data_IF_518509860906
#
_entry.id   IF_518509860906
#
_cell.length_a   1.000
_cell.length_b   1.000
_cell.length_c   1.000
_cell.angle_alpha   90.00
_cell.angle_beta   90.00
_cell.angle_gamma   90.00
#
_symmetry.space_group_name_H-M   'P 1'
#
loop_
_entity.id
_entity.type
_entity.pdbx_description
1 polymer ?
#
# COMPACT_ATOMS: atom_id res chain seq x y z
N UNK A 1 -21.23 2.88 11.66
CA UNK A 1 -20.44 2.66 12.09
C UNK A 1 -18.93 3.64 11.61
N UNK A 2 -18.72 4.80 12.39
CA UNK A 2 -17.81 5.84 12.30
C UNK A 2 -16.85 6.10 13.09
N UNK A 3 -16.22 7.10 13.28
CA UNK A 3 -15.72 7.73 14.11
C UNK A 3 -16.25 9.01 14.81
N UNK A 4 -16.26 8.83 16.88
CA UNK A 4 -17.18 9.55 17.14
C UNK A 4 -16.41 11.01 17.73
N UNK A 5 -14.89 10.36 17.97
CA UNK A 5 -14.04 11.65 18.42
C UNK A 5 -13.01 11.09 18.88
N UNK A 6 -11.95 12.05 20.25
CA UNK A 6 -11.07 11.27 20.82
C UNK A 6 -11.46 11.32 22.61
N UNK A 7 -10.98 10.87 23.00
CA UNK A 7 -11.09 10.78 24.70
C UNK A 7 -10.12 11.78 24.94
N UNK A 8 -10.48 13.03 25.88
CA UNK A 8 -9.65 14.01 25.83
C UNK A 8 -9.16 13.92 27.89
N UNK A 9 -9.68 13.13 28.49
CA UNK A 9 -9.69 13.15 30.16
C UNK A 9 -10.80 12.26 30.20
N UNK A 10 -10.08 11.43 30.78
CA UNK A 10 -9.95 9.69 31.73
C UNK A 10 -10.32 9.62 33.36
N UNK A 11 -11.06 9.19 33.79
CA UNK A 11 -11.47 8.68 35.03
C UNK A 11 -12.05 6.87 35.42
N UNK A 12 -11.41 6.63 36.13
CA UNK A 12 -11.76 4.72 36.57
C UNK A 12 -13.03 4.60 35.78
N UNK A 13 -14.13 5.42 35.76
CA UNK A 13 -15.35 4.87 35.35
C UNK A 13 -16.25 5.26 34.33
N UNK A 14 -15.09 6.47 33.71
CA UNK A 14 -16.11 7.65 33.05
C UNK A 14 -14.96 7.99 32.19
N UNK A 15 -14.91 8.47 30.89
CA UNK A 15 -14.30 9.84 29.96
C UNK A 15 -15.21 10.67 28.93
N UNK A 16 -14.06 12.00 28.94
CA UNK A 16 -14.46 12.86 28.41
C UNK A 16 -14.06 12.96 26.64
N UNK A 17 -15.06 12.84 26.02
CA UNK A 17 -14.85 13.15 24.73
C UNK A 17 -15.11 14.20 24.07
N UNK A 18 -14.22 14.42 23.15
CA UNK A 18 -13.99 15.67 22.19
C UNK A 18 -14.70 15.00 20.85
N UNK A 19 -16.34 14.89 20.55
CA UNK A 19 -16.39 14.71 19.12
C UNK A 19 -16.26 15.43 17.90
N UNK A 20 -15.66 14.62 17.37
CA UNK A 20 -15.29 15.09 15.86
C UNK A 20 -15.74 16.19 14.81
N UNK A 21 -17.01 16.66 15.33
CA UNK A 21 -17.77 17.62 14.61
C UNK A 21 -17.49 18.91 15.44
N UNK A 22 -16.96 18.75 16.68
CA UNK A 22 -16.48 19.69 17.35
C UNK A 22 -15.86 21.08 16.95
N UNK A 23 -15.78 22.11 16.69
CA UNK A 23 -14.68 23.17 16.01
C UNK A 23 -13.41 22.88 16.18
N UNK A 24 -13.33 22.68 17.40
CA UNK A 24 -11.95 22.41 18.06
C UNK A 24 -11.15 21.02 17.90
N UNK A 25 -11.99 20.34 17.32
CA UNK A 25 -11.46 18.99 16.92
C UNK A 25 -11.28 18.66 15.31
N UNK A 26 -9.65 17.86 14.82
CA UNK A 26 -9.84 18.08 13.85
C UNK A 26 -9.08 16.06 13.70
N UNK A 27 -9.27 15.30 12.44
CA UNK A 27 -8.43 14.61 12.24
C UNK A 27 -7.63 14.30 10.77
N UNK A 28 -6.89 13.53 10.87
CA UNK A 28 -5.99 13.52 9.76
C UNK A 28 -6.68 12.41 8.95
N UNK A 29 -7.05 12.84 7.66
CA UNK A 29 -7.66 11.94 6.69
C UNK A 29 -7.53 11.43 5.11
N UNK A 30 -8.12 10.85 4.82
CA UNK A 30 -7.66 10.16 3.53
C UNK A 30 -8.77 9.78 3.02
N UNK A 31 -8.98 10.43 1.41
CA UNK A 31 -10.30 9.50 0.45
C UNK A 31 -9.64 8.08 0.19
N UNK A 32 -10.54 7.73 0.78
CA UNK A 32 -10.23 5.97 0.28
C UNK A 32 -9.84 5.21 -0.84
N UNK A 33 -10.68 5.74 -1.88
CA UNK A 33 -10.58 5.42 -3.38
C UNK A 33 -8.87 5.98 -3.95
N UNK A 34 -8.79 7.34 -3.52
CA UNK A 34 -7.88 7.97 -4.32
C UNK A 34 -6.60 8.08 -3.50
N UNK A 35 -6.33 7.76 -2.17
CA UNK A 35 -5.54 7.67 -1.24
C UNK A 35 -5.13 9.22 -1.04
N UNK A 36 -5.82 10.71 -1.93
CA UNK A 36 -6.00 11.31 -1.51
C UNK A 36 -6.11 11.85 0.26
N UNK A 37 -5.14 12.73 0.70
CA UNK A 37 -4.54 13.31 2.31
C UNK A 37 -5.81 14.30 1.96
N UNK A 38 -5.71 14.80 3.64
CA UNK A 38 -6.08 16.78 4.08
C UNK A 38 -6.92 16.18 5.59
N UNK A 39 -7.23 16.88 6.29
CA UNK A 39 -7.90 17.17 7.50
C UNK A 39 -8.81 17.41 7.51
N UNK A 40 -9.71 16.66 8.00
CA UNK A 40 -11.49 16.99 8.53
C UNK A 40 -11.35 17.77 9.94
N UNK A 41 -12.12 18.53 9.77
CA UNK A 41 -11.80 19.91 10.80
C UNK A 41 -13.65 19.72 11.34
N UNK A 42 -13.98 19.73 12.27
CA UNK A 42 -15.55 19.68 12.93
C UNK A 42 -16.54 21.58 12.65
N UNK A 43 -17.16 21.18 11.94
CA UNK A 43 -18.02 22.51 11.77
C UNK A 43 -19.31 22.48 12.50
N UNK A 44 -19.78 22.30 13.91
CA UNK A 44 -20.91 21.51 14.82
C UNK A 44 -21.82 20.74 14.49
N UNK A 45 -22.17 21.09 13.16
CA UNK A 45 -23.07 19.54 12.59
C UNK A 45 -22.51 18.92 11.44
N UNK A 46 -21.69 19.35 10.55
CA UNK A 46 -21.32 18.84 9.39
C UNK A 46 -19.58 18.80 9.71
N UNK A 47 -18.49 18.39 8.74
CA UNK A 47 -17.09 18.29 8.62
C UNK A 47 -16.91 18.64 7.54
N UNK A 48 -15.42 19.31 7.75
CA UNK A 48 -15.18 20.29 5.94
C UNK A 48 -13.84 19.16 6.28
N UNK A 49 -13.44 18.98 4.97
CA UNK A 49 -11.85 18.71 4.73
C UNK A 49 -11.28 19.40 3.98
N UNK A 50 -10.13 19.61 4.16
CA UNK A 50 -9.35 20.77 3.85
C UNK A 50 -7.93 20.38 3.18
N UNK A 51 -7.40 20.84 2.89
CA UNK A 51 -5.59 20.75 2.39
C UNK A 51 -5.32 19.41 1.29
N UNK A 52 -6.35 19.16 0.23
CA UNK A 52 -6.72 18.31 -0.30
C UNK A 52 -6.12 18.56 -1.48
N UNK A 53 -4.68 17.95 -2.07
CA UNK A 53 -4.28 18.88 -3.34
C UNK A 53 -5.60 19.25 -4.43
N UNK A 54 -5.29 20.49 -5.10
CA UNK A 54 -6.08 20.71 -6.22
C UNK A 54 -6.40 19.59 -7.81
N UNK A 55 -4.93 19.05 -7.53
CA UNK A 55 -4.51 17.84 -8.83
C UNK A 55 -5.79 16.37 -8.01
N UNK A 56 -5.84 15.79 -7.28
CA UNK A 56 -6.58 15.28 -6.76
C UNK A 56 -8.00 14.63 -6.99
N UNK A 57 -8.15 13.68 -7.96
CA UNK A 57 -9.41 13.38 -8.60
C UNK A 57 -10.38 13.09 -6.98
N UNK A 58 -11.43 13.66 -6.84
CA UNK A 58 -12.43 13.69 -5.88
C UNK A 58 -13.94 13.67 -6.93
N UNK A 59 -14.99 12.89 -5.94
CA UNK A 59 -16.00 12.52 -6.53
C UNK A 59 -17.09 12.49 -5.79
N UNK A 60 -18.36 13.19 -5.67
CA UNK A 60 -19.24 13.07 -4.45
C UNK A 60 -19.52 11.75 -4.30
N UNK A 61 -19.95 11.38 -3.24
CA UNK A 61 -19.83 9.92 -2.82
C UNK A 61 -18.83 9.37 -2.22
N UNK A 62 -17.70 10.02 -2.38
CA UNK A 62 -16.47 9.08 -1.91
C UNK A 62 -16.31 9.50 -0.88
N UNK A 63 -15.77 8.04 0.20
CA UNK A 63 -15.36 7.73 1.32
C UNK A 63 -14.06 8.25 2.18
N UNK A 64 -14.73 8.70 3.00
CA UNK A 64 -13.29 9.35 3.99
C UNK A 64 -12.87 8.83 5.02
N UNK A 65 -11.55 8.26 5.06
CA UNK A 65 -11.19 7.57 6.43
C UNK A 65 -10.51 8.26 7.27
N UNK A 66 -10.13 7.62 8.26
CA UNK A 66 -8.74 8.47 9.02
C UNK A 66 -7.05 7.76 8.56
N UNK A 67 -6.46 8.64 8.35
CA UNK A 67 -5.03 8.28 7.66
C UNK A 67 -4.55 7.78 8.58
N UNK A 68 -4.05 7.92 10.17
CA UNK A 68 -3.55 7.35 11.14
C UNK A 68 -2.34 8.36 11.30
N UNK A 69 -2.11 9.48 10.53
CA UNK A 69 -0.96 10.47 9.96
C UNK A 69 -0.74 11.06 11.71
N UNK A 70 -1.65 11.43 12.56
CA UNK A 70 -1.45 12.47 13.72
C UNK A 70 -1.52 11.24 15.14
N UNK A 71 -1.29 9.70 14.82
CA UNK A 71 -1.17 9.23 15.54
C UNK A 71 -2.57 9.38 17.17
N UNK A 72 -3.15 9.92 16.51
CA UNK A 72 -4.63 9.98 17.50
C UNK A 72 -5.66 9.03 16.94
N UNK A 73 -5.74 9.30 15.78
CA UNK A 73 -6.67 8.22 15.14
C UNK A 73 -5.80 7.22 14.33
N UNK A 74 -5.96 5.54 15.04
CA UNK A 74 -5.64 4.60 13.98
C UNK A 74 -6.14 5.06 12.63
N UNK A 75 -5.29 4.70 11.85
CA UNK A 75 -5.63 4.42 10.57
C UNK A 75 -7.04 3.43 9.58
N UNK A 76 -7.74 3.98 8.94
CA UNK A 76 -8.95 2.92 7.97
C UNK A 76 -10.67 3.14 8.88
N UNK A 77 -10.44 3.86 9.77
CA UNK A 77 -11.83 4.15 10.58
C UNK A 77 -12.36 5.17 9.50
N UNK A 78 -14.01 5.01 8.97
CA UNK A 78 -14.93 5.90 8.39
C UNK A 78 -15.06 6.87 9.37
N UNK A 79 -14.66 7.87 8.65
CA UNK A 79 -15.43 9.67 8.94
C UNK A 79 -16.66 9.70 8.52
N UNK A 80 -16.59 9.34 7.54
CA UNK A 80 -17.70 10.29 6.31
C UNK A 80 -17.74 9.72 4.72
N UNK A 81 -18.29 10.83 3.81
CA UNK A 81 -18.29 10.59 2.39
C UNK A 81 -18.60 11.89 2.28
N UNK A 82 -17.80 12.00 1.18
CA UNK A 82 -18.18 13.44 0.28
C UNK A 82 -19.37 14.15 0.05
N UNK A 83 -19.79 15.35 0.44
CA UNK A 83 -21.16 15.71 0.15
C UNK A 83 -21.14 16.81 -1.13
N UNK A 84 -20.08 17.56 -0.59
CA UNK A 84 -20.29 18.75 -1.50
C UNK A 84 -18.15 18.68 -2.40
N UNK A 85 -17.80 19.44 -2.86
CA UNK A 85 -16.58 19.74 -3.32
C UNK A 85 -16.49 20.94 -3.64
N UNK A 86 -16.26 22.14 -3.34
CA UNK A 86 -15.56 23.46 -3.98
C UNK A 86 -14.06 23.23 -4.01
N UNK A 87 -14.12 23.46 -5.74
CA UNK A 87 -13.22 23.82 -6.64
C UNK A 87 -12.15 24.68 -6.83
N UNK A 88 -13.27 25.78 -6.15
CA UNK A 88 -12.21 27.04 -6.25
C UNK A 88 -11.20 27.93 -7.30
N UNK A 89 -10.51 28.39 -6.76
CA UNK A 89 -9.19 28.97 -7.67
C UNK A 89 -8.17 28.45 -7.23
N UNK A 90 -8.19 28.20 -5.79
CA UNK A 90 -6.97 27.89 -4.87
C UNK A 90 -6.58 26.40 -5.42
N UNK A 91 -5.09 26.39 -4.43
CA UNK A 91 -3.95 25.50 -4.64
C UNK A 91 -4.39 23.98 -4.18
N UNK A 92 -5.85 23.97 -3.14
CA UNK A 92 -6.88 22.60 -2.55
C UNK A 92 -7.96 23.03 -2.53
N UNK A 93 -8.58 21.71 -2.74
CA UNK A 93 -9.90 21.86 -2.35
C UNK A 93 -10.77 21.69 -1.32
N UNK A 94 -11.81 22.06 -1.02
CA UNK A 94 -12.47 22.26 0.72
C UNK A 94 -13.39 21.66 0.20
N UNK A 95 -13.50 21.03 0.89
CA UNK A 95 -15.11 19.26 0.86
C UNK A 95 -15.80 19.97 2.07
N UNK A 96 -16.97 19.49 1.87
CA UNK A 96 -18.13 19.13 3.01
C UNK A 96 -18.17 17.57 2.87
N UNK A 97 -17.60 17.36 4.17
CA UNK A 97 -18.12 15.94 4.68
C UNK A 97 -19.52 15.66 5.07
N UNK A 98 -20.25 14.70 4.78
CA UNK A 98 -21.17 14.20 5.99
C UNK A 98 -20.92 12.88 6.63
N UNK A 99 -20.82 13.40 8.25
CA UNK A 99 -20.57 12.35 9.01
C UNK A 99 -20.65 11.05 8.88
N UNK A 100 -20.63 9.59 8.75
CA UNK A 100 -20.95 8.51 8.66
C UNK A 100 -21.81 8.34 10.26
N UNK A 101 -21.69 9.19 11.19
CA UNK A 101 -22.40 8.73 12.85
C UNK A 101 -23.15 9.76 12.60
N UNK A 102 -24.42 9.28 13.08
CA UNK A 102 -25.44 10.10 14.10
C UNK A 102 -24.88 10.35 14.86
N UNK A 103 -24.77 11.91 15.78
CA UNK A 103 -24.29 12.48 16.51
C UNK A 103 -25.17 12.57 17.94
N UNK A 104 -26.53 12.59 17.26
CA UNK A 104 -27.93 13.11 18.34
C UNK A 104 -28.10 11.88 18.77
N UNK A 105 -27.73 10.22 18.67
CA UNK A 105 -28.64 9.19 18.65
C UNK A 105 -27.38 7.92 19.10
N UNK A 106 -26.55 8.57 19.53
CA UNK A 106 -25.07 8.10 20.68
C UNK A 106 -25.48 6.59 21.53
N UNK A 107 -25.36 5.71 21.76
CA UNK A 107 -25.71 4.52 22.97
C UNK A 107 -24.44 4.14 23.47
N UNK A 108 -23.84 3.82 22.39
CA UNK A 108 -22.89 2.42 22.80
C UNK A 108 -21.89 3.63 21.79
N UNK A 109 -20.05 2.97 22.56
CA UNK A 109 -19.16 3.57 22.03
C UNK A 109 -18.14 2.66 22.33
N UNK A 110 -17.15 1.83 20.98
CA UNK A 110 -15.59 1.50 20.93
C UNK A 110 -14.50 2.39 21.94
N UNK A 111 -13.91 2.15 22.13
CA UNK A 111 -12.84 3.17 22.43
C UNK A 111 -11.86 2.10 21.94
N UNK A 112 -10.88 2.61 21.39
CA UNK A 112 -9.63 2.03 20.33
C UNK A 112 -8.29 2.78 21.27
N UNK A 113 -7.72 1.69 22.40
CA UNK A 113 -6.39 1.61 22.50
C UNK A 113 -5.60 1.52 22.04
N UNK A 114 -5.66 0.90 20.78
CA UNK A 114 -3.80 0.51 19.85
C UNK A 114 -3.50 1.78 19.74
N UNK A 115 -2.21 2.46 20.28
CA UNK A 115 -0.91 2.72 19.34
C UNK A 115 -1.47 2.44 18.05
N UNK A 116 -1.06 3.23 16.65
CA UNK A 116 -0.66 2.52 15.76
C UNK A 116 0.62 1.73 15.78
N UNK A 117 1.01 0.38 15.35
CA UNK A 117 1.81 -0.39 15.55
C UNK A 117 2.93 0.19 14.39
N UNK A 118 4.31 1.02 15.57
CA UNK A 118 4.91 1.22 15.19
C UNK A 118 5.87 0.05 14.67
N UNK A 119 5.97 -0.86 13.28
CA UNK A 119 6.97 -1.42 12.76
C UNK A 119 7.57 -1.07 12.90
N UNK A 120 8.13 -2.42 14.21
CA UNK A 120 9.87 -2.26 15.17
C UNK A 120 10.40 -3.06 14.05
N UNK A 121 11.50 -2.07 13.93
CA UNK A 121 12.96 -3.41 13.00
C UNK A 121 12.81 -4.54 13.66
N UNK A 122 12.08 -4.88 14.51
CA UNK A 122 12.33 -6.40 14.75
C UNK A 122 11.38 -7.05 14.05
N UNK A 123 10.09 -5.87 13.34
CA UNK A 123 9.12 -6.97 12.83
C UNK A 123 9.74 -6.98 11.32
N UNK A 124 10.41 -6.03 11.09
CA UNK A 124 11.00 -6.34 9.62
C UNK A 124 12.12 -7.21 9.14
N UNK A 125 12.99 -7.32 10.68
CA UNK A 125 13.85 -8.49 10.77
C UNK A 125 13.39 -9.70 10.96
N UNK A 126 12.48 -10.31 11.33
CA UNK A 126 11.71 -11.58 11.34
C UNK A 126 10.70 -11.97 10.59
N UNK A 127 10.20 -11.13 8.93
CA UNK A 127 9.91 -11.17 7.67
C UNK A 127 10.87 -11.27 7.04
N UNK A 128 12.50 -10.65 6.87
CA UNK A 128 14.03 -11.10 6.42
C UNK A 128 14.27 -12.06 6.29
N UNK A 129 14.63 -12.79 8.17
CA UNK A 129 14.97 -13.74 8.14
C UNK A 129 13.99 -14.98 7.89
N UNK A 130 12.83 -15.17 7.82
CA UNK A 130 11.93 -15.96 7.07
C UNK A 130 12.19 -15.90 5.59
N UNK A 131 12.32 -15.24 5.07
CA UNK A 131 12.48 -14.79 3.42
C UNK A 131 14.00 -15.18 3.17
N UNK A 132 14.90 -15.62 4.29
CA UNK A 132 16.35 -15.91 3.96
C UNK A 132 16.40 -17.63 3.97
N UNK A 133 15.29 -17.86 4.83
CA UNK A 133 15.38 -19.29 5.36
C UNK A 133 14.83 -19.59 4.70
N UNK A 134 13.57 -19.52 3.83
CA UNK A 134 12.85 -19.70 2.73
C UNK A 134 13.83 -19.96 1.29
N UNK A 135 14.66 -19.16 1.09
CA UNK A 135 15.71 -19.10 0.06
C UNK A 135 16.55 -19.97 -0.10
N UNK A 136 17.25 -20.53 1.36
CA UNK A 136 18.22 -21.75 1.48
C UNK A 136 17.61 -23.12 1.23
N UNK A 137 16.09 -23.28 1.76
CA UNK A 137 15.55 -24.54 1.41
C UNK A 137 15.10 -24.42 0.16
N UNK A 138 14.90 -23.76 -0.62
CA UNK A 138 14.65 -23.67 -1.79
C UNK A 138 15.81 -24.21 -3.17
N UNK A 139 17.24 -23.37 -2.57
CA UNK A 139 18.30 -23.61 -3.08
C UNK A 139 18.62 -25.48 -2.79
N UNK A 140 18.37 -25.90 -1.79
CA UNK A 140 19.01 -26.91 -0.98
C UNK A 140 17.87 -27.87 -1.68
N UNK A 141 16.87 -27.49 -2.19
CA UNK A 141 15.89 -28.56 -2.67
C UNK A 141 16.14 -28.43 -4.03
N UNK A 142 16.38 -27.79 -4.83
CA UNK A 142 17.19 -27.31 -6.67
C UNK A 142 18.78 -28.09 -6.06
N UNK A 143 19.31 -28.91 -5.49
CA UNK A 143 20.49 -29.32 -5.32
C UNK A 143 20.45 -31.04 -5.02
N UNK A 144 19.19 -31.40 -4.82
CA UNK A 144 18.73 -32.91 -4.19
C UNK A 144 18.06 -33.68 -5.36
N UNK A 145 18.60 -34.08 -6.40
CA UNK A 145 18.66 -35.04 -7.20
C UNK A 145 17.99 -35.38 -8.69
N UNK A 146 18.23 -36.34 -9.26
CA UNK A 146 18.92 -37.52 -8.94
C UNK A 146 19.91 -37.65 -10.21
N UNK A 147 20.51 -38.58 -9.41
CA UNK A 147 21.76 -39.91 -9.66
C UNK A 147 20.78 -40.93 -10.06
N UNK A 148 20.53 -40.74 -11.69
CA UNK A 148 20.34 -42.05 -12.51
C UNK A 148 20.77 -41.78 -14.09
N UNK A 149 22.28 -42.09 -13.83
CA UNK A 149 23.08 -42.44 -15.01
C UNK A 149 22.88 -43.49 -15.63
N UNK A 150 22.37 -43.78 -16.76
CA UNK A 150 22.21 -45.22 -17.09
C UNK A 150 23.39 -46.28 -18.06
N UNK A 151 24.19 -47.30 -17.30
CA UNK A 151 24.81 -47.86 -17.77
C UNK A 151 25.60 -47.39 -19.29
N UNK A 152 26.55 -47.35 -20.02
CA UNK A 152 27.43 -46.83 -21.00
C UNK A 152 26.60 -47.96 -22.07
N UNK A 153 26.14 -47.58 -23.94
CA UNK A 153 26.81 -48.17 -24.51
C UNK A 153 27.97 -47.73 -25.03
N UNK A 154 28.29 -49.28 -25.74
CA UNK A 154 29.82 -49.05 -26.42
C UNK A 154 29.68 -48.19 -28.22
N UNK A 155 30.63 -47.39 -28.30
CA UNK A 155 30.66 -46.79 -29.40
C UNK A 155 30.82 -47.36 -30.75
N UNK A 156 29.94 -47.69 -32.03
CA UNK A 156 30.45 -47.92 -33.42
C UNK A 156 31.52 -47.58 -33.58
N UNK A 157 32.30 -48.69 -34.32
CA UNK A 157 33.84 -48.93 -35.03
C UNK A 157 33.93 -48.32 -36.30
N UNK A 158 34.68 -47.20 -36.26
CA UNK A 158 35.49 -45.99 -37.31
C UNK A 158 35.94 -46.80 -38.71
N UNK A 159 34.99 -46.82 -39.40
CA UNK A 159 35.54 -46.96 -41.04
C UNK A 159 36.16 -45.86 -41.38
N UNK A 160 37.67 -46.06 -42.05
CA UNK A 160 38.19 -45.17 -42.50
C UNK A 160 38.11 -45.51 -44.18
N UNK A 161 37.71 -44.12 -44.64
CA UNK A 161 38.12 -44.12 -46.25
C UNK A 161 39.12 -43.26 -46.29
N UNK A 162 40.05 -43.46 -46.95
CA UNK A 162 41.13 -42.10 -47.65
C UNK A 162 41.03 -41.26 -48.72
N UNK A 163 41.06 -39.88 -48.94
CA UNK A 163 41.81 -39.23 -49.68
C UNK A 163 40.75 -38.66 -51.15
N UNK A 164 40.71 -37.11 -51.70
CA UNK A 164 41.26 -36.59 -52.47
C UNK A 164 41.25 -35.34 -52.12
N UNK A 165 42.01 -34.67 -52.47
CA UNK A 165 43.09 -33.62 -53.18
C UNK A 165 42.00 -32.60 -53.64
N UNK A 166 42.19 -30.84 -53.22
CA UNK A 166 41.91 -29.92 -54.21
C UNK A 166 41.80 -29.08 -53.28
N UNK A 167 43.41 -28.00 -52.85
CA UNK A 167 43.33 -26.81 -52.63
C UNK A 167 43.12 -26.03 -53.97
N UNK A 168 43.20 -24.38 -53.56
CA UNK A 168 42.67 -23.43 -53.22
C UNK A 168 42.74 -22.05 -54.10
N UNK A 169 41.23 -21.24 -53.85
CA UNK A 169 41.89 -19.55 -54.30
C UNK A 169 40.54 -18.98 -53.81
N UNK A 170 40.64 -17.86 -52.96
CA UNK A 170 40.78 -16.59 -53.17
C UNK A 170 39.91 -15.26 -53.95
N UNK A 171 39.73 -14.32 -53.21
CA UNK A 171 38.82 -13.29 -53.84
C UNK A 171 38.02 -12.67 -52.97
N UNK A 172 38.59 -11.64 -52.22
CA UNK A 172 38.32 -10.28 -52.39
C UNK A 172 37.05 -9.79 -51.88
N UNK A 173 36.89 -8.56 -50.74
CA UNK A 173 36.08 -7.59 -50.80
C UNK A 173 35.67 -6.67 -51.24
N UNK A 174 34.43 -6.07 -51.52
CA UNK A 174 34.09 -4.76 -52.01
C UNK A 174 32.90 -4.66 -50.91
N UNK A 175 32.76 -3.36 -50.54
CA UNK A 175 32.48 -1.83 -50.95
C UNK A 175 31.42 -1.61 -50.22
N UNK A 176 31.57 -0.26 -49.77
CA UNK A 176 29.97 0.27 -48.82
C UNK A 176 29.41 0.91 -49.59
N UNK A 177 27.63 1.39 -49.46
CA UNK A 177 27.17 2.13 -50.24
C UNK A 177 25.58 1.54 -50.22
N UNK A 178 24.29 1.64 -49.61
CA UNK A 178 24.00 3.16 -49.02
C UNK A 178 23.18 3.44 -47.92
#
# INVERSE_FOLDING_TARGET
AGVVGRVILSSPRAARVQMLIDRNAAAGAMIERTRAQGLVVGQGATLRMDYVSGTAEIEQGDLIVTSGIDKIYPKGFVIGTVEAIDRGTGTYHAITVRPSVDFSRLEEVLVVTTPPLATTAADIAVEATAIAAKQLQQEMARNVSPANATPRSPPPARTRVPASTGSPTNGTPRGPGE
#
